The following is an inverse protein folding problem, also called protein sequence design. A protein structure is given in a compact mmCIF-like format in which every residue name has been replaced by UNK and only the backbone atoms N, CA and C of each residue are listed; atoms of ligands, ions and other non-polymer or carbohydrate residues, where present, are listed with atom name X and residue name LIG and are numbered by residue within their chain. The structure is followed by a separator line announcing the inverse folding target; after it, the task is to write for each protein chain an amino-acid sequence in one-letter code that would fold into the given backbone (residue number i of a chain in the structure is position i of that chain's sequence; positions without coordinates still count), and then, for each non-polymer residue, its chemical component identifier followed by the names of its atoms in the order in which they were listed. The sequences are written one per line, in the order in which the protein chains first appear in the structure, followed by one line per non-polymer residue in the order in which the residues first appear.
data_IF_618412307291
#
_entry.id   IF_618412307291
#
_cell.length_a   1.000
_cell.length_b   1.000
_cell.length_c   1.000
_cell.angle_alpha   90.00
_cell.angle_beta   90.00
_cell.angle_gamma   90.00
#
_symmetry.space_group_name_H-M   'P 1'
#
loop_
_entity.id
_entity.type
_entity.pdbx_description
1 polymer ?
#
# COMPACT_ATOMS: atom_id res chain seq x y z
N UNK A 1 31.95 -27.39 10.53
CA UNK A 1 31.71 -26.71 11.69
C UNK A 1 32.55 -27.33 12.85
N UNK A 2 34.04 -27.37 13.45
CA UNK A 2 34.64 -27.39 13.88
C UNK A 2 36.33 -26.73 14.53
N UNK A 3 36.32 -26.55 13.44
CA UNK A 3 37.98 -25.82 12.96
C UNK A 3 38.27 -24.03 13.82
N UNK A 4 37.06 -23.97 13.69
CA UNK A 4 37.69 -22.44 13.92
C UNK A 4 37.59 -22.10 15.23
N UNK A 5 37.55 -22.76 16.42
CA UNK A 5 36.84 -22.18 17.75
C UNK A 5 38.13 -22.78 18.59
N UNK A 6 38.98 -23.55 17.80
CA UNK A 6 40.00 -24.25 18.58
C UNK A 6 41.35 -23.24 18.32
N UNK A 7 41.41 -22.97 17.39
CA UNK A 7 42.52 -21.73 17.23
C UNK A 7 42.49 -20.55 17.74
N UNK A 8 41.95 -19.82 18.00
CA UNK A 8 41.25 -18.39 19.16
C UNK A 8 41.64 -19.25 20.35
N UNK A 9 40.87 -20.18 20.93
CA UNK A 9 41.05 -20.50 22.04
C UNK A 9 42.82 -20.71 22.87
N UNK A 10 43.19 -21.62 21.70
CA UNK A 10 45.21 -21.60 22.52
C UNK A 10 45.84 -20.32 22.01
N UNK A 11 45.35 -19.39 21.39
CA UNK A 11 46.29 -17.94 20.98
C UNK A 11 45.95 -17.38 22.04
N UNK A 12 44.99 -17.70 22.94
CA UNK A 12 44.57 -16.60 24.26
C UNK A 12 45.33 -17.11 24.93
N UNK A 13 44.94 -18.42 25.41
CA UNK A 13 45.75 -19.62 26.34
C UNK A 13 47.46 -19.35 26.18
N UNK A 14 48.02 -19.39 25.17
CA UNK A 14 49.13 -18.99 24.94
C UNK A 14 49.43 -17.26 25.42
N UNK A 15 48.98 -16.42 25.40
CA UNK A 15 49.08 -14.87 25.59
C UNK A 15 48.88 -14.77 27.13
N UNK A 16 47.85 -15.66 28.01
CA UNK A 16 47.49 -15.51 29.16
C UNK A 16 48.95 -16.23 29.89
N UNK A 17 49.35 -17.45 29.41
CA UNK A 17 50.44 -18.10 29.59
C UNK A 17 52.01 -17.08 29.84
N UNK A 18 52.01 -16.32 28.36
CA UNK A 18 52.97 -15.05 28.20
C UNK A 18 53.11 -14.47 29.68
N UNK A 19 51.92 -13.72 29.49
CA UNK A 19 51.64 -12.65 30.77
C UNK A 19 51.86 -13.27 31.98
N UNK A 20 51.33 -14.25 32.38
CA UNK A 20 51.63 -15.13 33.91
C UNK A 20 53.16 -15.22 33.67
N UNK A 21 53.93 -15.59 32.57
CA UNK A 21 55.52 -15.69 33.00
C UNK A 21 56.11 -14.40 32.90
N UNK A 22 55.45 -13.20 32.51
CA UNK A 22 56.09 -11.96 32.46
C UNK A 22 55.65 -11.36 33.70
N UNK A 23 54.69 -11.76 34.67
CA UNK A 23 54.27 -11.44 35.81
C UNK A 23 55.12 -11.90 36.91
N UNK A 24 55.24 -13.29 36.70
CA UNK A 24 56.41 -13.98 37.78
C UNK A 24 57.60 -13.51 37.33
N UNK A 25 58.13 -13.20 35.88
CA UNK A 25 59.62 -12.90 35.86
C UNK A 25 59.95 -11.38 36.40
N UNK A 26 58.93 -10.23 36.39
CA UNK A 26 58.43 -8.99 36.65
C UNK A 26 58.97 -9.23 38.62
N UNK A 27 57.59 -9.96 39.15
CA UNK A 27 57.94 -10.42 40.42
C UNK A 27 59.42 -10.91 40.97
N UNK A 28 60.28 -11.66 40.30
CA UNK A 28 61.66 -12.52 40.58
C UNK A 28 62.56 -11.13 40.33
N UNK A 29 62.62 -10.11 39.38
CA UNK A 29 63.12 -9.03 39.32
C UNK A 29 62.77 -7.96 40.50
N UNK A 30 61.56 -7.77 41.18
CA UNK A 30 61.82 -7.13 42.00
C UNK A 30 62.34 -7.76 43.63
N UNK A 31 62.12 -9.05 43.42
CA UNK A 31 62.56 -9.42 44.42
C UNK A 31 64.19 -9.51 44.71
N UNK A 32 65.15 -10.01 43.57
CA UNK A 32 66.41 -9.81 42.93
C UNK A 32 66.73 -8.54 43.43
N UNK A 33 65.86 -7.39 42.75
CA UNK A 33 66.37 -5.89 43.58
C UNK A 33 66.17 -5.50 44.93
N UNK A 34 65.29 -6.27 45.63
CA UNK A 34 65.12 -6.39 47.08
C UNK A 34 66.62 -7.02 47.55
N UNK A 35 67.01 -7.59 47.36
CA UNK A 35 68.44 -8.81 47.58
C UNK A 35 69.53 -7.83 47.19
N UNK A 36 69.66 -7.23 45.94
CA UNK A 36 70.84 -6.53 45.74
C UNK A 36 70.58 -4.92 46.57
N UNK A 37 69.81 -4.52 47.07
CA UNK A 37 69.64 -3.59 47.54
C UNK A 37 70.01 -3.84 49.79
N UNK A 38 69.66 -4.89 49.60
CA UNK A 38 70.06 -5.39 51.23
C UNK A 38 71.86 -6.01 50.70
N UNK A 39 72.11 -6.73 49.96
CA UNK A 39 73.55 -6.74 50.09
C UNK A 39 73.87 -5.54 49.79
N UNK A 40 73.78 -4.44 48.89
CA UNK A 40 73.98 -2.66 49.45
C UNK A 40 74.56 -2.25 50.27
N UNK A 41 73.65 -2.66 50.97
CA UNK A 41 73.40 -1.90 52.44
C UNK A 41 74.87 -2.71 53.41
N UNK A 42 74.32 -4.09 53.18
CA UNK A 42 75.85 -4.96 53.56
C UNK A 42 77.03 -4.55 53.29
N UNK A 43 77.09 -4.16 51.63
CA UNK A 43 78.34 -3.93 51.72
C UNK A 43 78.78 -2.58 51.92
N UNK A 44 77.96 -1.78 52.24
CA UNK A 44 78.14 -0.10 52.66
C UNK A 44 78.70 -0.15 54.29
N UNK A 45 77.92 -1.21 55.12
CA UNK A 45 78.80 -1.06 56.31
C UNK A 45 79.92 -2.34 56.58
N UNK A 46 80.18 -2.91 55.60
CA UNK A 46 81.28 -3.57 55.38
C UNK A 46 82.33 -2.51 55.23
N UNK A 47 82.29 -1.43 53.82
CA UNK A 47 83.05 -0.51 53.65
C UNK A 47 83.18 0.33 55.29
N UNK A 48 82.14 0.66 55.52
CA UNK A 48 82.43 1.03 57.12
C UNK A 48 83.13 0.93 58.46
N UNK A 49 83.08 -0.57 58.54
CA UNK A 49 83.96 -1.14 59.03
C UNK A 49 85.16 -1.59 58.76
N UNK A 50 85.71 -1.67 57.88
CA UNK A 50 86.97 -0.83 57.04
C UNK A 50 87.08 0.18 57.08
N UNK A 51 86.79 0.98 56.95
CA UNK A 51 86.91 2.54 56.92
C UNK A 51 87.41 2.66 58.75
N UNK A 52 86.61 2.42 59.74
CA UNK A 52 86.92 1.84 61.07
C UNK A 52 88.23 1.54 61.00
N UNK A 53 88.60 0.33 60.61
CA UNK A 53 89.78 -0.68 60.98
C UNK A 53 91.27 0.42 60.37
N UNK A 54 90.88 0.85 58.91
CA UNK A 54 91.72 1.85 58.41
C UNK A 54 91.89 3.04 59.25
N UNK A 55 91.11 3.24 60.40
CA UNK A 55 91.22 4.49 60.61
C UNK A 55 92.14 4.34 62.30
N UNK A 56 91.54 3.11 62.56
CA UNK A 56 92.47 2.48 63.50
C UNK A 56 93.82 2.23 63.34
N UNK A 57 94.22 1.35 62.08
CA UNK A 57 95.57 0.91 61.69
C UNK A 57 96.24 2.40 61.14
N UNK A 58 95.51 3.39 60.86
CA UNK A 58 96.40 4.53 60.90
C UNK A 58 96.55 5.38 62.10
N UNK A 59 95.83 5.53 63.26
CA UNK A 59 96.03 5.54 64.98
C UNK A 59 97.18 4.76 65.21
N UNK A 60 97.46 3.11 64.73
CA UNK A 60 98.69 2.36 65.29
C UNK A 60 99.76 2.94 64.69
N UNK A 61 99.76 2.98 63.41
CA UNK A 61 100.88 4.04 62.38
C UNK A 61 101.19 5.72 63.08
N UNK A 62 100.14 5.85 63.35
CA UNK A 62 100.75 7.11 63.88
C UNK A 62 101.68 7.09 65.35
N UNK A 63 100.87 6.09 66.23
CA UNK A 63 101.64 5.56 67.34
C UNK A 63 102.53 5.04 67.09
N UNK A 64 103.34 4.55 66.24
CA UNK A 64 104.46 3.75 65.69
C UNK A 64 105.22 5.11 65.56
N UNK A 65 104.63 6.22 64.55
CA UNK A 65 105.64 7.32 63.88
C UNK A 65 106.13 8.20 65.34
N UNK A 66 104.86 8.43 66.74
CA UNK A 66 105.26 9.16 67.65
C UNK A 66 106.16 7.94 68.34
N UNK A 67 106.04 7.10 68.43
CA UNK A 67 107.43 6.21 69.22
C UNK A 67 108.31 6.07 68.42
N UNK A 68 108.29 6.61 66.91
CA UNK A 68 109.72 6.73 66.53
C UNK A 68 110.19 8.12 66.18
N UNK A 69 109.47 9.48 67.13
CA UNK A 69 109.58 11.02 67.18
C UNK A 69 110.77 11.13 68.18
N UNK A 70 111.13 9.91 68.83
CA UNK A 70 112.65 10.24 69.46
C UNK A 70 114.20 10.70 68.73
N UNK A 71 113.88 11.96 67.99
CA UNK A 71 115.33 12.39 67.55
C UNK A 71 116.29 11.41 66.95
N UNK A 72 115.32 11.23 65.65
CA UNK A 72 116.41 11.31 64.16
C UNK A 72 115.67 11.02 62.56
N UNK A 73 114.39 10.74 62.83
CA UNK A 73 113.59 10.87 61.71
C UNK A 73 113.39 12.12 60.69
N UNK A 74 113.83 12.97 60.78
CA UNK A 74 113.84 13.92 59.84
C UNK A 74 114.96 14.07 59.03
N UNK A 75 115.64 13.14 58.15
CA UNK A 75 116.44 12.89 57.24
C UNK A 75 115.82 11.76 55.78
N UNK A 76 114.36 11.74 56.14
CA UNK A 76 113.55 11.08 55.28
C UNK A 76 112.07 11.83 55.26
N UNK A 77 112.10 12.69 55.18
CA UNK A 77 110.55 13.45 54.60
C UNK A 77 111.09 14.24 52.91
N UNK A 78 110.55 13.61 52.38
CA UNK A 78 109.80 14.46 51.29
C UNK A 78 110.74 14.51 49.73
N UNK A 79 110.35 13.77 48.40
CA UNK A 79 109.82 14.87 47.26
C UNK A 79 110.08 13.68 46.42
N UNK A 80 109.08 13.15 44.94
CA UNK A 80 108.02 13.87 44.67
C UNK A 80 107.32 13.19 43.71
N UNK A 81 105.94 12.95 43.69
CA UNK A 81 105.02 12.89 42.73
C UNK A 81 105.75 13.05 41.29
N UNK A 82 105.96 12.14 40.43
CA UNK A 82 106.25 12.69 38.86
C UNK A 82 105.26 13.37 38.46
N UNK A 83 104.76 14.21 38.62
CA UNK A 83 104.10 15.33 37.70
C UNK A 83 104.08 16.58 37.61
N UNK A 84 105.41 17.59 37.82
CA UNK A 84 105.28 19.19 37.44
C UNK A 84 106.45 19.73 37.10
N UNK A 85 106.47 19.95 35.72
CA UNK A 85 107.38 20.57 35.51
C UNK A 85 107.03 22.51 35.19
N UNK A 86 108.02 23.15 35.44
CA UNK A 86 109.30 23.21 36.19
C UNK A 86 109.06 24.77 37.00
N UNK A 87 109.84 24.41 38.41
CA UNK A 87 110.76 25.39 38.51
C UNK A 87 111.45 25.39 39.50
N UNK A 88 112.60 25.58 40.00
CA UNK A 88 113.57 26.42 41.03
C UNK A 88 114.01 25.58 42.65
N UNK A 89 115.65 24.86 42.56
CA UNK A 89 116.25 25.23 43.32
C UNK A 89 116.43 24.13 44.15
N UNK A 90 117.74 23.57 43.82
CA UNK A 90 118.62 22.56 44.06
C UNK A 90 119.96 23.97 45.41
N UNK A 91 120.27 22.63 46.46
CA UNK A 91 121.61 23.30 47.57
C UNK A 91 120.60 22.86 48.34
N UNK A 92 121.69 22.04 49.61
CA UNK A 92 123.01 21.30 49.81
C UNK A 92 122.42 20.57 51.24
N UNK A 93 123.59 19.45 50.95
CA UNK A 93 124.68 19.36 52.68
C UNK A 93 124.28 19.13 53.84
N UNK A 94 124.25 17.48 54.11
CA UNK A 94 124.95 17.08 54.63
C UNK A 94 125.26 17.35 56.43
N UNK A 95 125.33 16.49 57.48
CA UNK A 95 126.04 15.42 57.86
C UNK A 95 125.27 14.83 58.96
N UNK A 96 126.02 13.91 59.41
CA UNK A 96 126.60 13.57 61.16
C UNK A 96 124.80 12.48 61.64
N UNK A 97 124.74 11.35 62.19
CA UNK A 97 125.93 10.25 62.95
C UNK A 97 125.28 8.71 62.63
N UNK A 98 125.98 7.64 62.85
CA UNK A 98 125.28 6.86 63.14
C UNK A 98 124.68 5.84 64.46
N UNK A 99 123.54 4.96 64.25
CA UNK A 99 123.83 4.16 65.38
C UNK A 99 123.18 2.50 64.42
N UNK A 100 124.06 1.29 64.20
CA UNK A 100 122.95 0.45 63.90
C UNK A 100 122.55 -0.65 64.56
N UNK A 101 121.54 -1.40 64.10
CA UNK A 101 121.66 -3.18 64.62
C UNK A 101 120.98 -3.88 63.29
N UNK A 102 121.17 -4.95 63.17
CA UNK A 102 120.89 -6.05 63.18
C UNK A 102 119.88 -6.47 62.29
N UNK A 103 120.31 -6.90 61.02
CA UNK A 103 119.53 -7.33 59.93
C UNK A 103 118.67 -9.21 60.25
N UNK A 104 117.60 -9.32 60.17
CA UNK A 104 116.19 -10.05 59.67
C UNK A 104 115.18 -10.17 59.60
N UNK A 105 114.64 -8.90 58.75
CA UNK A 105 112.97 -8.61 58.87
C UNK A 105 112.75 -7.35 58.05
N UNK A 106 113.28 -7.68 56.57
CA UNK A 106 113.37 -7.12 55.00
C UNK A 106 112.44 -7.42 54.09
N UNK A 107 112.34 -9.07 54.15
CA UNK A 107 111.86 -9.46 52.68
C UNK A 107 109.96 -9.88 52.67
N UNK A 108 109.38 -10.46 53.57
CA UNK A 108 107.94 -10.19 54.31
C UNK A 108 107.29 -9.20 54.15
N UNK A 109 107.78 -8.36 54.99
CA UNK A 109 107.36 -6.64 54.58
C UNK A 109 106.57 -6.04 53.03
N UNK A 110 108.17 -6.18 52.47
CA UNK A 110 107.83 -6.22 50.37
C UNK A 110 107.01 -7.11 50.02
N UNK A 111 106.78 -8.25 50.46
CA UNK A 111 105.91 -9.51 49.77
C UNK A 111 104.24 -8.72 50.02
N UNK A 112 103.89 -8.37 51.76
CA UNK A 112 102.97 -8.38 52.28
C UNK A 112 102.64 -6.60 51.63
N UNK A 113 102.95 -5.27 51.11
CA UNK A 113 102.99 -4.50 50.63
C UNK A 113 102.80 -5.19 49.20
N UNK A 114 102.97 -5.53 48.48
CA UNK A 114 102.98 -5.83 46.95
C UNK A 114 101.82 -6.60 46.85
N UNK A 115 100.96 -7.21 47.53
CA UNK A 115 99.89 -8.53 47.65
C UNK A 115 98.74 -6.90 48.24
N UNK A 116 99.01 -6.05 48.80
CA UNK A 116 98.23 -5.06 49.30
C UNK A 116 98.09 -4.51 47.90
N UNK A 117 98.89 -4.39 47.35
CA UNK A 117 98.40 -3.22 46.20
C UNK A 117 98.24 -4.09 44.99
N UNK A 118 98.44 -4.84 44.97
CA UNK A 118 97.76 -5.86 44.01
C UNK A 118 96.35 -6.20 44.46
N UNK A 119 95.54 -6.22 45.50
CA UNK A 119 94.42 -6.26 45.94
C UNK A 119 93.94 -4.89 45.85
N UNK A 120 94.08 -4.08 45.95
CA UNK A 120 93.64 -2.56 46.13
C UNK A 120 93.74 -2.30 44.10
N UNK A 121 94.60 -2.32 43.58
CA UNK A 121 93.90 -2.41 41.78
C UNK A 121 93.28 -3.32 41.11
N UNK A 122 92.95 -4.57 42.16
CA UNK A 122 91.98 -5.25 41.77
C UNK A 122 90.47 -4.74 42.08
N UNK A 123 90.39 -4.22 43.40
CA UNK A 123 89.48 -3.60 43.92
C UNK A 123 89.36 -2.64 43.40
N UNK A 124 89.95 -1.62 42.48
CA UNK A 124 89.98 -0.20 41.55
C UNK A 124 89.23 -1.07 39.97
N UNK A 125 89.50 -2.09 39.70
CA UNK A 125 89.01 -2.74 38.71
C UNK A 125 87.68 -3.30 38.82
N UNK A 126 87.33 -3.98 40.04
CA UNK A 126 86.33 -4.07 40.33
C UNK A 126 85.20 -2.95 40.37
N UNK A 127 85.56 -2.33 41.33
CA UNK A 127 84.78 -0.74 41.22
C UNK A 127 84.21 0.26 40.29
N UNK A 128 85.65 -0.37 38.82
CA UNK A 128 85.04 0.64 37.53
C UNK A 128 84.03 -0.44 37.12
N UNK A 129 84.18 -1.85 36.83
CA UNK A 129 83.08 -2.55 36.59
C UNK A 129 82.06 -2.06 36.63
N UNK A 130 81.60 -2.62 38.01
CA UNK A 130 80.32 -2.40 38.58
C UNK A 130 79.77 -0.63 38.28
N UNK A 131 80.61 0.23 38.64
CA UNK A 131 80.38 1.71 37.66
C UNK A 131 79.52 1.52 36.51
N UNK A 132 80.31 0.54 35.70
CA UNK A 132 79.71 0.72 34.05
C UNK A 132 78.97 -0.28 33.81
N UNK A 133 78.76 -1.19 34.56
CA UNK A 133 77.63 -1.93 34.83
C UNK A 133 75.77 -1.00 35.23
N UNK A 134 76.28 -0.45 36.27
CA UNK A 134 74.94 0.68 36.69
C UNK A 134 74.67 1.40 36.13
N UNK A 135 76.12 2.34 35.22
CA UNK A 135 75.40 2.98 34.03
C UNK A 135 74.58 2.22 32.97
N UNK A 136 74.89 1.26 32.43
CA UNK A 136 74.05 0.31 31.88
C UNK A 136 72.77 0.26 32.24
N UNK A 137 72.57 -0.46 33.71
CA UNK A 137 71.61 -0.48 34.17
C UNK A 137 70.53 0.85 33.96
N UNK A 138 71.22 1.97 34.54
CA UNK A 138 70.59 3.54 34.30
C UNK A 138 69.84 3.48 32.75
N UNK A 139 70.59 3.25 31.77
CA UNK A 139 69.81 3.71 30.64
C UNK A 139 69.44 2.80 29.94
N UNK A 140 69.03 1.39 30.69
CA UNK A 140 68.14 0.30 30.23
C UNK A 140 67.12 0.98 30.85
N UNK A 141 66.97 1.33 32.38
CA UNK A 141 65.97 1.84 32.60
C UNK A 141 64.92 3.05 32.48
N UNK A 142 65.74 3.74 31.84
CA UNK A 142 65.37 5.35 31.07
C UNK A 142 64.83 4.79 30.18
N UNK A 143 65.36 4.01 29.15
CA UNK A 143 64.77 3.16 27.61
C UNK A 143 63.28 2.89 27.82
N UNK A 144 63.29 1.54 29.50
CA UNK A 144 61.80 1.15 29.55
C UNK A 144 60.95 1.79 30.12
N UNK A 145 61.28 3.17 30.83
CA UNK A 145 60.43 3.92 31.21
C UNK A 145 59.79 4.81 30.01
N UNK A 146 60.67 5.45 28.89
CA UNK A 146 60.18 5.84 28.04
C UNK A 146 59.14 5.13 27.24
N UNK A 147 59.91 3.56 26.85
CA UNK A 147 59.02 3.09 26.58
C UNK A 147 57.27 3.01 26.82
N UNK A 148 57.15 2.35 28.59
CA UNK A 148 56.32 2.03 28.72
C UNK A 148 55.19 3.59 28.78
N UNK A 149 55.61 4.69 28.87
CA UNK A 149 54.99 5.65 28.85
C UNK A 149 53.99 5.96 27.38
N UNK A 150 55.41 5.50 26.50
CA UNK A 150 54.69 6.22 24.99
C UNK A 150 53.13 4.76 25.02
N UNK A 151 53.75 3.47 25.64
CA UNK A 151 52.61 2.74 25.65
C UNK A 151 50.70 3.02 25.95
N UNK A 152 51.12 3.41 27.42
CA UNK A 152 50.29 3.78 27.81
C UNK A 152 49.55 4.74 27.54
N UNK A 153 50.68 6.18 26.79
CA UNK A 153 49.62 6.73 25.43
C UNK A 153 48.66 6.50 24.46
N UNK A 154 49.67 5.36 24.19
CA UNK A 154 49.02 4.35 23.22
C UNK A 154 47.64 3.91 23.09
N UNK A 155 47.94 3.21 24.84
CA UNK A 155 46.42 2.46 25.39
C UNK A 155 45.57 3.31 25.80
N UNK A 156 45.70 4.47 26.47
CA UNK A 156 44.61 5.53 26.61
C UNK A 156 43.86 5.93 25.17
N UNK A 157 44.52 6.25 23.97
CA UNK A 157 44.14 6.45 23.03
C UNK A 157 43.15 5.36 22.67
N UNK A 158 43.62 4.51 22.87
CA UNK A 158 42.60 3.22 22.22
C UNK A 158 41.42 2.74 22.93
N UNK A 159 41.56 2.68 23.89
CA UNK A 159 39.95 3.16 25.10
C UNK A 159 39.25 4.35 24.89
N UNK A 160 39.85 5.37 24.49
CA UNK A 160 39.01 6.22 24.56
C UNK A 160 38.17 6.53 22.67
N UNK A 161 38.89 6.11 21.66
CA UNK A 161 38.48 5.43 20.31
C UNK A 161 37.55 4.79 20.48
N UNK A 162 37.64 3.12 21.64
CA UNK A 162 36.49 2.24 21.72
C UNK A 162 35.69 3.04 22.06
N UNK A 163 35.67 3.76 23.42
CA UNK A 163 34.27 4.28 24.01
C UNK A 163 33.79 5.08 23.32
N UNK A 164 34.69 5.94 22.24
CA UNK A 164 33.42 6.49 21.00
C UNK A 164 33.12 5.91 19.74
N UNK A 165 33.45 4.60 20.21
CA UNK A 165 32.88 3.83 18.91
C UNK A 165 31.55 3.27 19.70
N UNK A 166 31.82 2.75 20.62
CA UNK A 166 30.22 2.33 21.47
C UNK A 166 29.34 3.30 21.58
N UNK A 167 29.71 4.33 21.85
CA UNK A 167 29.02 5.15 22.19
C UNK A 167 27.76 5.57 20.38
N UNK A 168 28.77 5.81 19.86
CA UNK A 168 28.04 5.69 18.00
C UNK A 168 27.27 4.47 18.13
N UNK A 169 27.52 3.35 18.29
CA UNK A 169 26.99 2.14 18.02
C UNK A 169 25.75 2.57 18.97
N UNK A 170 25.62 2.32 20.00
CA UNK A 170 24.22 2.26 20.71
C UNK A 170 23.24 3.29 19.83
N UNK A 171 23.96 4.51 19.88
CA UNK A 171 23.17 5.87 18.87
C UNK A 171 22.59 5.13 17.70
N UNK A 172 23.26 4.38 16.83
CA UNK A 172 23.08 3.80 15.52
C UNK A 172 22.01 2.52 15.85
N UNK A 173 21.85 1.63 17.19
CA UNK A 173 20.93 0.41 17.24
C UNK A 173 19.72 1.35 17.81
N UNK A 174 19.83 2.64 18.61
CA UNK A 174 18.49 3.27 18.75
C UNK A 174 17.64 4.16 17.53
N UNK A 175 18.28 4.45 17.08
CA UNK A 175 17.41 4.96 15.40
C UNK A 175 17.68 3.93 14.48
N UNK A 176 18.06 2.99 14.35
CA UNK A 176 17.35 1.22 13.53
C UNK A 176 16.00 1.08 14.62
N UNK A 177 15.96 0.90 15.90
CA UNK A 177 15.05 0.42 16.49
C UNK A 177 13.86 1.34 16.01
N UNK A 178 14.08 2.18 16.13
CA UNK A 178 13.11 3.66 15.62
C UNK A 178 12.72 3.68 13.94
N UNK A 179 13.35 3.43 13.31
CA UNK A 179 13.39 3.28 12.16
C UNK A 179 12.36 2.00 11.52
N UNK A 180 12.66 0.73 12.43
CA UNK A 180 11.83 -0.44 12.08
C UNK A 180 10.42 -0.30 12.50
N UNK A 181 10.42 0.57 13.76
CA UNK A 181 8.83 0.71 14.39
C UNK A 181 8.00 1.99 13.40
N UNK A 182 8.86 2.85 12.46
CA UNK A 182 7.98 3.49 11.51
C UNK A 182 7.82 2.70 10.11
N UNK A 183 8.56 1.59 10.13
CA UNK A 183 8.82 0.26 8.86
C UNK A 183 6.94 -0.10 9.41
N UNK A 184 7.17 -0.93 10.06
CA UNK A 184 6.13 -1.36 10.76
C UNK A 184 4.82 -0.96 10.61
N UNK A 185 4.88 0.88 11.16
CA UNK A 185 3.60 1.41 11.62
C UNK A 185 3.03 1.02 9.30
N UNK A 186 3.98 1.87 8.62
CA UNK A 186 3.66 2.23 7.49
C UNK A 186 3.09 0.71 6.84
N UNK A 187 3.84 -0.42 7.01
CA UNK A 187 3.38 -2.05 6.78
C UNK A 187 1.74 -1.92 7.30
N UNK A 188 1.42 -1.79 8.62
CA UNK A 188 0.02 -1.98 8.91
C UNK A 188 -1.02 -0.88 7.68
N UNK A 189 -0.64 0.86 7.83
CA UNK A 189 -1.36 1.71 7.44
C UNK A 189 -1.88 1.36 5.59
N UNK A 190 -0.41 1.08 5.26
CA UNK A 190 -0.67 0.52 3.54
C UNK A 190 -1.61 -1.29 3.79
N UNK A 191 -1.89 -1.91 4.46
CA UNK A 191 -2.73 -3.11 4.50
C UNK A 191 -4.14 -2.70 4.70
N UNK A 192 -4.76 -1.25 5.94
CA UNK A 192 -5.77 -0.70 5.72
C UNK A 192 -5.90 -0.37 4.27
N UNK A 193 -5.55 0.34 3.84
CA UNK A 193 -5.42 1.19 2.80
C UNK A 193 -5.65 0.52 1.75
N UNK A 194 -5.23 -0.89 1.69
CA UNK A 194 -5.94 -1.78 0.53
C UNK A 194 -7.13 -2.70 1.15
N UNK A 195 -7.20 -3.00 2.03
CA UNK A 195 -8.13 -3.26 2.52
C UNK A 195 -9.53 -2.64 1.72
N UNK A 196 -9.49 -1.09 2.26
CA UNK A 196 -10.60 -0.30 1.97
C UNK A 196 -10.56 -0.26 0.43
N UNK A 197 -9.82 -0.10 -0.34
CA UNK A 197 -9.84 0.29 -1.94
C UNK A 197 -10.30 -1.04 -2.30
N UNK A 198 -9.81 -2.34 -1.70
CA UNK A 198 -10.84 -3.22 -2.04
C UNK A 198 -12.21 -3.49 -1.75
N UNK A 199 -12.47 -3.05 -1.06
CA UNK A 199 -13.91 -2.84 -0.30
C UNK A 199 -14.46 -2.16 -1.62
N UNK A 200 -13.95 -0.55 -2.00
CA UNK A 200 -14.65 0.04 -2.70
C UNK A 200 -15.12 -0.31 -4.16
N UNK A 201 -13.90 -1.16 -4.96
CA UNK A 201 -13.49 -1.59 -5.89
C UNK A 201 -14.57 -2.71 -6.15
N UNK A 202 -15.10 -3.27 -5.18
CA UNK A 202 -16.34 -4.53 -5.19
C UNK A 202 -17.08 -3.37 -4.77
N UNK A 203 -17.72 -2.61 -4.31
CA UNK A 203 -18.96 -1.84 -4.73
C UNK A 203 -18.85 -1.61 -5.33
N UNK A 204 -18.23 -0.68 -6.75
CA UNK A 204 -18.21 0.07 -7.85
C UNK A 204 -18.87 -1.10 -9.05
N UNK A 205 -17.83 -2.60 -8.47
CA UNK A 205 -18.44 -3.53 -9.46
C UNK A 205 -19.87 -4.22 -9.68
N UNK A 206 -20.24 -4.02 -8.05
CA UNK A 206 -21.51 -4.15 -7.39
C UNK A 206 -22.55 -3.22 -8.22
N UNK A 207 -22.35 -1.65 -8.27
CA UNK A 207 -23.18 -0.78 -9.17
C UNK A 207 -23.16 -0.70 -10.19
N UNK A 208 -21.73 -0.75 -11.19
CA UNK A 208 -21.68 -1.14 -12.61
C UNK A 208 -22.72 -2.60 -13.06
N UNK A 209 -22.70 -3.46 -12.55
CA UNK A 209 -23.56 -4.41 -12.79
C UNK A 209 -25.06 -4.42 -12.44
N UNK A 210 -25.61 -3.82 -11.50
CA UNK A 210 -26.74 -3.11 -11.37
C UNK A 210 -27.53 -1.95 -12.61
N UNK A 211 -26.53 -1.37 -12.47
CA UNK A 211 -26.76 -0.40 -13.63
C UNK A 211 -27.22 -1.04 -14.76
N UNK A 212 -26.08 -1.77 -15.58
CA UNK A 212 -25.82 -2.87 -16.80
C UNK A 212 -27.18 -3.64 -16.71
N UNK A 213 -27.66 -4.02 -15.87
CA UNK A 213 -29.02 -4.38 -15.79
C UNK A 213 -30.41 -3.71 -15.86
N UNK A 214 -30.35 -3.13 -14.95
CA UNK A 214 -31.38 -2.09 -14.96
C UNK A 214 -32.31 -1.47 -16.33
N UNK A 215 -30.66 -1.33 -17.16
CA UNK A 215 -30.22 -0.65 -18.21
C UNK A 215 -31.41 -1.32 -19.41
N UNK A 216 -30.76 -2.72 -19.66
CA UNK A 216 -30.93 -3.76 -20.45
C UNK A 216 -32.33 -4.25 -20.23
N UNK A 217 -32.63 -3.94 -18.69
CA UNK A 217 -34.44 -4.95 -18.29
C UNK A 217 -35.38 -3.31 -19.15
N UNK A 218 -34.99 -2.09 -18.77
CA UNK A 218 -35.65 -1.08 -18.91
C UNK A 218 -35.88 -1.21 -20.74
N UNK A 219 -34.91 -0.98 -21.55
CA UNK A 219 -35.18 -1.59 -23.05
C UNK A 219 -35.87 -2.65 -23.32
N UNK A 220 -35.55 -3.62 -22.68
CA UNK A 220 -36.40 -5.06 -23.04
C UNK A 220 -37.77 -5.11 -22.58
N UNK A 221 -38.43 -4.10 -21.74
CA UNK A 221 -39.90 -3.52 -21.18
C UNK A 221 -40.36 -2.34 -22.48
N UNK A 222 -39.46 -1.79 -22.58
CA UNK A 222 -39.98 -0.70 -23.63
C UNK A 222 -40.24 -1.51 -25.20
N UNK A 223 -39.34 -2.27 -25.42
CA UNK A 223 -39.35 -3.27 -26.75
C UNK A 223 -40.60 -4.25 -26.81
N UNK A 224 -41.02 -4.68 -25.63
CA UNK A 224 -42.00 -5.53 -25.01
C UNK A 224 -43.34 -4.47 -25.96
N UNK A 225 -43.70 -3.33 -24.78
CA UNK A 225 -44.56 -2.31 -25.28
C UNK A 225 -44.55 -1.75 -26.44
N UNK A 226 -43.59 -1.25 -27.12
CA UNK A 226 -43.38 -1.18 -28.34
C UNK A 226 -44.57 -2.16 -29.76
N UNK A 227 -44.19 -3.70 -29.35
CA UNK A 227 -44.30 -4.67 -30.35
C UNK A 227 -45.89 -5.08 -30.33
N UNK A 228 -46.29 -4.78 -28.75
CA UNK A 228 -47.67 -4.95 -28.50
C UNK A 228 -48.71 -4.12 -28.50
N UNK A 229 -47.93 -2.79 -29.17
CA UNK A 229 -48.60 -1.37 -29.29
C UNK A 229 -48.79 -1.35 -30.99
N UNK A 230 -47.79 -1.82 -31.98
CA UNK A 230 -47.60 -2.21 -33.44
C UNK A 230 -48.52 -3.30 -33.68
N UNK A 231 -48.97 -4.45 -32.43
CA UNK A 231 -49.98 -5.35 -33.20
C UNK A 231 -51.04 -5.21 -32.86
N UNK A 232 -51.47 -4.12 -31.55
CA UNK A 232 -52.81 -3.30 -31.36
C UNK A 232 -53.06 -2.54 -32.73
N UNK A 233 -52.06 -1.59 -33.64
CA UNK A 233 -52.26 -1.32 -34.84
C UNK A 233 -52.67 -1.96 -35.79
N UNK A 234 -51.90 -2.39 -35.79
CA UNK A 234 -52.32 -3.70 -36.97
C UNK A 234 -53.79 -4.38 -36.64
N UNK A 235 -54.35 -5.03 -35.90
CA UNK A 235 -55.92 -5.05 -35.49
C UNK A 235 -56.79 -4.10 -35.65
N UNK A 236 -56.63 -3.16 -34.96
CA UNK A 236 -57.27 -2.19 -35.48
C UNK A 236 -57.71 -1.36 -37.07
N UNK A 237 -56.43 -1.24 -37.91
CA UNK A 237 -56.46 -1.38 -39.01
C UNK A 237 -57.28 -2.25 -39.56
N UNK A 238 -57.17 -3.82 -39.13
CA UNK A 238 -58.09 -4.58 -40.10
C UNK A 238 -59.49 -4.53 -39.32
N UNK A 239 -60.25 -3.83 -38.76
CA UNK A 239 -60.90 -4.10 -37.55
C UNK A 239 -61.93 -2.61 -38.81
N UNK A 240 -60.91 -1.64 -39.18
CA UNK A 240 -61.43 -0.03 -39.46
C UNK A 240 -61.91 -1.14 -41.16
N UNK A 241 -60.95 -1.82 -41.72
CA UNK A 241 -61.11 -2.07 -42.96
C UNK A 241 -62.73 -3.10 -43.21
N UNK A 242 -62.87 -3.91 -42.25
CA UNK A 242 -63.77 -4.53 -42.53
C UNK A 242 -64.87 -4.19 -42.39
N UNK A 243 -65.29 -2.71 -41.59
CA UNK A 243 -66.19 -1.92 -41.54
C UNK A 243 -66.45 -0.94 -42.14
N UNK A 244 -65.40 -0.78 -43.01
CA UNK A 244 -65.59 -0.02 -44.44
C UNK A 244 -66.23 -0.57 -45.37
N UNK A 245 -65.87 -1.70 -45.48
CA UNK A 245 -66.61 -2.91 -46.63
C UNK A 245 -67.93 -2.90 -45.65
N UNK A 246 -68.54 -3.14 -44.79
CA UNK A 246 -69.78 -3.34 -44.40
C UNK A 246 -70.53 -1.95 -45.26
N UNK A 247 -69.91 -0.76 -44.08
CA UNK A 247 -70.53 0.27 -44.87
C UNK A 247 -70.65 0.82 -46.19
N UNK A 248 -69.93 0.47 -47.09
CA UNK A 248 -69.95 0.51 -48.22
C UNK A 248 -70.80 -0.38 -48.97
N UNK A 249 -71.28 -1.45 -48.51
CA UNK A 249 -72.55 -2.71 -48.81
C UNK A 249 -73.87 -1.70 -48.15
N UNK A 250 -74.03 -1.26 -47.32
CA UNK A 250 -75.15 -0.73 -46.54
C UNK A 250 -75.20 0.74 -47.46
N UNK A 251 -74.51 1.55 -47.63
CA UNK A 251 -74.65 2.72 -48.46
C UNK A 251 -75.24 2.28 -50.20
N UNK A 252 -74.22 0.95 -50.86
CA UNK A 252 -74.66 0.46 -52.08
C UNK A 252 -76.56 0.13 -51.75
N UNK A 253 -76.78 -0.75 -50.88
CA UNK A 253 -77.88 -0.98 -50.39
C UNK A 253 -79.16 0.24 -50.31
N UNK A 254 -78.60 0.94 -49.48
CA UNK A 254 -79.34 2.21 -49.39
C UNK A 254 -79.63 3.02 -50.88
N UNK A 255 -78.97 3.28 -51.99
CA UNK A 255 -79.08 3.88 -53.22
C UNK A 255 -79.98 2.62 -53.76
N UNK A 256 -79.89 1.66 -53.70
CA UNK A 256 -80.93 0.76 -54.66
C UNK A 256 -81.98 0.56 -54.34
N UNK A 257 -82.26 0.86 -52.52
CA UNK A 257 -83.63 1.06 -51.66
C UNK A 257 -84.35 2.55 -52.08
N UNK A 258 -83.87 3.14 -52.69
CA UNK A 258 -83.72 4.83 -52.81
C UNK A 258 -84.68 4.66 -54.22
N UNK A 259 -83.87 3.78 -55.20
CA UNK A 259 -83.88 3.81 -56.73
C UNK A 259 -85.53 3.27 -56.75
N UNK A 260 -85.64 1.84 -55.86
CA UNK A 260 -86.70 1.15 -55.43
C UNK A 260 -88.09 2.29 -54.81
N UNK A 261 -88.05 2.70 -54.15
CA UNK A 261 -88.61 3.59 -53.36
C UNK A 261 -89.49 4.64 -54.31
N UNK A 262 -88.43 5.14 -55.15
CA UNK A 262 -89.17 6.68 -56.33
C UNK A 262 -89.63 5.68 -57.80
N UNK A 263 -89.28 3.87 -58.09
CA UNK A 263 -89.90 3.65 -58.73
C UNK A 263 -91.42 2.98 -58.01
N UNK A 264 -91.42 2.78 -56.63
CA UNK A 264 -92.82 2.59 -56.22
C UNK A 264 -93.66 3.99 -56.19
N UNK A 265 -92.83 4.58 -55.47
CA UNK A 265 -93.55 6.12 -55.90
C UNK A 265 -94.43 6.39 -57.29
N UNK A 266 -93.57 6.15 -58.08
CA UNK A 266 -94.62 6.44 -59.97
C UNK A 266 -95.53 5.44 -59.93
N UNK A 267 -95.32 3.95 -59.48
CA UNK A 267 -96.07 3.17 -59.67
C UNK A 267 -97.53 3.39 -59.07
N UNK A 268 -97.34 4.05 -57.81
CA UNK A 268 -98.33 4.05 -56.59
C UNK A 268 -99.09 5.10 -57.63
N UNK A 269 -98.82 6.73 -57.81
CA UNK A 269 -99.57 7.67 -58.05
C UNK A 269 -99.83 7.24 -59.11
N UNK A 270 -99.50 6.69 -60.31
CA UNK A 270 -100.11 5.56 -61.43
C UNK A 270 -101.57 4.91 -61.01
N UNK A 271 -100.87 3.96 -60.07
CA UNK A 271 -102.17 3.04 -59.63
C UNK A 271 -103.51 3.42 -58.99
N UNK A 272 -102.78 4.20 -58.28
CA UNK A 272 -103.92 5.43 -57.00
C UNK A 272 -104.68 6.11 -58.12
N UNK A 273 -103.76 6.70 -59.15
CA UNK A 273 -105.28 7.59 -60.33
C UNK A 273 -105.86 6.83 -61.44
N UNK A 274 -105.30 5.61 -61.50
CA UNK A 274 -106.47 4.83 -62.06
C UNK A 274 -107.59 4.17 -62.05
N UNK A 275 -107.37 3.68 -60.59
CA UNK A 275 -108.27 3.31 -59.49
C UNK A 275 -109.68 4.55 -59.19
N UNK A 276 -108.89 5.86 -58.66
CA UNK A 276 -110.11 6.72 -58.66
C UNK A 276 -110.46 6.99 -59.77
N UNK A 277 -110.13 7.18 -60.84
CA UNK A 277 -110.78 7.41 -61.97
C UNK A 277 -111.45 6.21 -62.32
N UNK A 278 -111.04 4.79 -62.34
CA UNK A 278 -112.16 3.75 -62.44
C UNK A 278 -113.52 4.25 -61.27
N UNK A 279 -112.74 4.55 -59.91
CA UNK A 279 -113.99 4.66 -59.17
C UNK A 279 -115.09 5.91 -59.24
N UNK A 280 -114.30 6.89 -59.72
CA UNK A 280 -115.30 7.48 -60.37
C UNK A 280 -116.33 7.76 -61.98
N UNK A 281 -115.72 6.42 -62.30
CA UNK A 281 -116.61 5.75 -63.70
C UNK A 281 -117.69 4.66 -63.04
N UNK A 282 -117.76 3.95 -62.47
CA UNK A 282 -118.06 3.12 -61.17
C UNK A 282 -119.45 3.92 -60.68
N UNK A 283 -119.13 5.51 -59.27
CA UNK A 283 -120.07 6.61 -59.10
C UNK A 283 -121.24 6.91 -60.15
N UNK A 284 -120.48 7.41 -61.13
CA UNK A 284 -121.49 8.13 -62.79
C UNK A 284 -122.59 7.52 -63.15
N UNK A 285 -121.86 5.63 -63.14
CA UNK A 285 -122.96 4.64 -63.23
C UNK A 285 -124.02 4.36 -62.53
N UNK A 286 -123.26 4.55 -61.44
CA UNK A 286 -124.19 3.80 -60.42
C UNK A 286 -125.60 5.33 -60.04
N UNK A 287 -124.79 6.91 -60.36
CA UNK A 287 -125.74 7.54 -60.58
C UNK A 287 -126.83 7.39 -61.19
N UNK A 288 -126.33 7.00 -62.47
CA UNK A 288 -127.10 6.94 -63.62
C UNK A 288 -128.51 5.91 -63.73
N UNK A 289 -127.87 4.92 -62.97
CA UNK A 289 -129.02 3.26 -63.07
C UNK A 289 -129.91 4.06 -61.72
N UNK A 290 -129.42 4.86 -61.32
CA UNK A 290 -130.46 5.54 -59.76
C UNK A 290 -131.35 6.68 -60.21
N UNK A 291 -130.96 6.78 -61.49
CA UNK A 291 -131.90 8.09 -61.59
C UNK A 291 -132.82 8.02 -63.08
N UNK A 292 -132.65 6.88 -63.39
CA UNK A 292 -133.33 5.67 -64.17
C UNK A 292 -134.76 5.58 -63.44
N UNK A 293 -134.23 4.72 -61.99
CA UNK A 293 -135.00 4.57 -60.87
C UNK A 293 -136.11 5.66 -60.57
N UNK A 294 -135.58 7.16 -60.39
CA UNK A 294 -136.39 7.93 -60.11
C UNK A 294 -137.28 8.03 -61.24
N UNK A 295 -137.11 7.96 -62.52
CA UNK A 295 -137.92 8.37 -63.93
C UNK A 295 -139.01 7.16 -64.40
N UNK A 296 -139.30 6.69 -63.30
CA UNK A 296 -140.02 5.91 -63.63
C UNK A 296 -140.39 4.44 -64.26
N UNK A 297 -139.89 3.68 -64.35
CA UNK A 297 -139.83 2.53 -65.16
C UNK A 297 -140.35 1.77 -63.86
N UNK A 298 -142.27 1.50 -64.11
CA UNK A 298 -143.09 0.58 -63.53
C UNK A 298 -142.55 -1.07 -63.38
N UNK A 299 -141.00 -1.61 -64.19
CA UNK A 299 -141.39 -2.85 -64.44
C UNK A 299 -140.36 -3.65 -63.05
N UNK A 300 -140.63 -4.95 -62.58
CA UNK A 300 -140.15 -4.80 -61.37
C UNK A 300 -139.00 -5.61 -61.92
N UNK A 301 -138.81 -6.49 -62.51
CA UNK A 301 -137.20 -7.09 -63.20
C UNK A 301 -136.53 -6.65 -63.38
N UNK A 302 -136.22 -5.07 -64.34
CA UNK A 302 -135.25 -4.22 -64.55
C UNK A 302 -134.72 -3.55 -62.97
N UNK A 303 -135.69 -3.26 -62.52
CA UNK A 303 -135.80 -2.72 -61.15
C UNK A 303 -134.89 -3.34 -60.23
N UNK A 304 -135.06 -5.06 -60.13
CA UNK A 304 -133.54 -6.14 -59.28
C UNK A 304 -132.16 -6.00 -60.05
N UNK A 305 -132.84 -6.11 -61.32
CA UNK A 305 -131.56 -6.14 -61.80
C UNK A 305 -130.04 -4.73 -61.72
N UNK A 306 -131.33 -3.39 -61.86
CA UNK A 306 -130.34 -2.28 -61.42
C UNK A 306 -129.71 -2.36 -60.23
N UNK A 307 -130.35 -2.74 -59.12
CA UNK A 307 -130.07 -2.87 -57.54
C UNK A 307 -128.57 -3.81 -57.54
N UNK A 308 -128.89 -4.90 -58.24
CA UNK A 308 -127.82 -5.59 -58.37
C UNK A 308 -126.67 -5.25 -58.86
N UNK A 309 -126.58 -4.64 -59.90
CA UNK A 309 -125.79 -3.76 -60.32
C UNK A 309 -125.13 -3.09 -59.59
N UNK A 310 -125.65 -1.98 -59.21
CA UNK A 310 -125.38 -0.97 -58.05
C UNK A 310 -124.66 -1.51 -57.60
N UNK A 311 -125.03 -2.71 -56.25
CA UNK A 311 -124.73 -3.56 -54.97
C UNK A 311 -123.65 -4.04 -55.64
N UNK A 312 -123.03 -4.50 -57.00
CA UNK A 312 -121.61 -4.84 -57.82
C UNK A 312 -120.85 -3.93 -57.43
N UNK A 313 -121.35 -2.48 -57.91
CA UNK A 313 -120.45 -1.25 -58.72
C UNK A 313 -119.93 -0.76 -57.08
N UNK A 314 -120.77 -0.79 -55.88
CA UNK A 314 -120.35 -0.69 -55.20
C UNK A 314 -119.30 -1.79 -54.33
N UNK A 315 -119.16 -2.81 -54.13
CA UNK A 315 -118.56 -4.12 -54.42
C UNK A 315 -117.10 -3.40 -54.54
N UNK A 316 -117.27 -3.44 -56.37
CA UNK A 316 -115.80 -2.89 -56.72
C UNK A 316 -115.14 -1.44 -56.67
N UNK A 317 -115.82 -0.41 -56.12
CA UNK A 317 -115.32 0.36 -55.24
C UNK A 317 -114.60 0.38 -54.12
N UNK A 318 -115.29 -0.90 -52.90
CA UNK A 318 -114.77 -1.35 -51.88
C UNK A 318 -113.45 -2.00 -51.91
N UNK A 319 -113.10 -2.88 -53.23
CA UNK A 319 -112.33 -3.68 -53.42
C UNK A 319 -110.52 -2.74 -53.77
N UNK A 320 -111.57 -1.67 -54.68
CA UNK A 320 -110.38 -0.79 -55.21
C UNK A 320 -110.13 0.04 -53.89
N UNK A 321 -110.41 0.76 -53.03
CA UNK A 321 -109.94 1.73 -51.61
C UNK A 321 -109.48 0.28 -51.19
N UNK A 322 -109.41 -1.14 -50.52
CA UNK A 322 -108.49 -2.08 -49.92
C UNK A 322 -107.51 -1.86 -50.77
N UNK A 323 -107.40 -1.96 -52.04
CA UNK A 323 -105.87 -2.43 -52.91
C UNK A 323 -105.05 -0.93 -52.86
N UNK A 324 -105.94 0.46 -52.61
CA UNK A 324 -105.25 1.38 -52.26
C UNK A 324 -104.41 1.70 -50.90
N UNK A 325 -105.11 0.74 -49.94
CA UNK A 325 -105.18 0.74 -48.54
C UNK A 325 -103.37 -0.04 -48.64
N UNK A 326 -103.42 -1.02 -49.37
CA UNK A 326 -102.63 -2.09 -49.18
C UNK A 326 -101.16 -1.24 -50.06
N UNK A 327 -101.21 -0.38 -50.96
CA UNK A 327 -100.12 0.32 -51.84
C UNK A 327 -100.04 1.33 -50.75
N UNK A 328 -100.39 1.80 -49.98
CA UNK A 328 -99.74 2.84 -48.90
C UNK A 328 -98.84 1.99 -47.87
N UNK A 329 -99.38 1.44 -47.66
CA UNK A 329 -98.78 0.48 -46.51
C UNK A 329 -97.53 0.32 -46.70
N UNK A 330 -97.57 -0.39 -48.24
CA UNK A 330 -95.88 -0.69 -48.35
C UNK A 330 -95.14 0.17 -49.13
N UNK A 331 -95.34 0.95 -49.23
CA UNK A 331 -94.93 2.67 -49.13
C UNK A 331 -94.52 3.22 -47.44
N UNK A 332 -94.80 2.59 -46.52
CA UNK A 332 -94.42 2.97 -45.33
C UNK A 332 -93.64 2.07 -44.64
N UNK A 333 -93.41 0.70 -45.00
CA UNK A 333 -92.98 0.01 -44.62
C UNK A 333 -90.75 0.02 -45.74
N UNK A 334 -90.93 0.26 -46.70
CA UNK A 334 -90.33 0.71 -47.35
C UNK A 334 -89.16 1.79 -47.01
N UNK A 335 -90.14 3.23 -46.67
CA UNK A 335 -89.61 4.13 -45.61
C UNK A 335 -89.12 3.88 -44.50
N UNK A 336 -89.56 3.05 -43.37
CA UNK A 336 -88.76 2.79 -42.60
C UNK A 336 -87.57 1.81 -42.58
N UNK A 337 -87.52 1.18 -43.87
CA UNK A 337 -86.28 0.26 -43.90
C UNK A 337 -85.42 0.87 -44.58
N UNK A 338 -85.32 1.80 -45.31
CA UNK A 338 -84.80 2.91 -45.74
C UNK A 338 -84.14 3.86 -44.10
N UNK A 339 -84.59 4.17 -43.69
CA UNK A 339 -84.52 4.58 -42.40
C UNK A 339 -83.53 4.01 -41.17
N UNK A 340 -84.07 2.74 -41.46
CA UNK A 340 -82.90 1.51 -40.33
C UNK A 340 -81.88 1.52 -41.28
N UNK A 341 -81.75 1.69 -42.45
CA UNK A 341 -80.19 0.84 -43.00
C UNK A 341 -79.53 2.05 -43.12
N UNK A 342 -80.29 4.00 -43.12
CA UNK A 342 -79.74 4.84 -43.06
C UNK A 342 -78.88 4.86 -41.58
N UNK A 343 -79.54 5.01 -40.38
CA UNK A 343 -78.97 4.78 -39.01
C UNK A 343 -77.69 3.88 -38.83
N UNK A 344 -78.11 2.45 -39.45
CA UNK A 344 -76.92 1.33 -39.26
C UNK A 344 -75.58 2.15 -40.31
N UNK A 345 -75.66 3.04 -41.02
CA UNK A 345 -74.80 3.21 -42.05
C UNK A 345 -74.27 4.46 -41.30
N UNK A 346 -74.74 5.51 -40.33
CA UNK A 346 -74.20 6.60 -39.63
C UNK A 346 -73.63 5.85 -38.57
N UNK A 347 -74.03 4.93 -37.77
CA UNK A 347 -73.13 4.48 -36.91
C UNK A 347 -72.11 3.99 -36.96
N UNK A 348 -71.80 3.13 -38.43
CA UNK A 348 -70.89 2.53 -38.81
C UNK A 348 -69.84 3.55 -38.73
N UNK A 349 -70.28 4.34 -39.86
CA UNK A 349 -69.26 5.96 -40.22
C UNK A 349 -68.80 6.06 -38.88
N UNK A 350 -69.34 6.63 -37.75
CA UNK A 350 -68.99 6.82 -36.73
C UNK A 350 -67.84 5.87 -35.85
N UNK A 351 -68.32 4.74 -35.96
CA UNK A 351 -67.18 3.79 -35.36
C UNK A 351 -65.59 3.60 -36.15
N UNK A 352 -66.11 3.84 -37.45
CA UNK A 352 -64.55 3.82 -38.17
C UNK A 352 -64.19 4.87 -38.32
N UNK A 353 -64.79 6.29 -37.46
CA UNK A 353 -63.89 7.85 -37.27
C UNK A 353 -63.38 7.22 -35.85
N UNK A 354 -64.01 6.67 -34.87
CA UNK A 354 -63.28 6.89 -33.83
C UNK A 354 -62.61 5.45 -33.60
N UNK A 355 -62.54 4.53 -34.32
CA UNK A 355 -61.00 3.96 -34.48
C UNK A 355 -59.70 4.22 -35.05
N UNK A 356 -60.19 5.27 -36.20
CA UNK A 356 -59.39 5.60 -36.55
C UNK A 356 -58.77 6.99 -35.77
N UNK A 357 -59.12 7.43 -35.17
CA UNK A 357 -58.66 8.24 -33.87
C UNK A 357 -57.84 7.86 -33.22
N UNK A 358 -58.42 6.69 -32.76
CA UNK A 358 -57.47 5.67 -31.76
C UNK A 358 -56.13 5.49 -32.38
N UNK A 359 -56.64 4.59 -33.53
CA UNK A 359 -55.13 4.79 -34.86
C UNK A 359 -53.97 5.62 -34.69
N UNK A 360 -54.50 7.15 -34.77
CA UNK A 360 -53.72 7.88 -34.96
C UNK A 360 -52.71 8.05 -33.81
N UNK A 361 -53.40 7.95 -31.91
CA UNK A 361 -53.35 7.67 -30.83
C UNK A 361 -51.95 6.63 -30.78
N UNK A 362 -52.41 5.56 -31.30
CA UNK A 362 -51.64 4.37 -31.25
C UNK A 362 -49.90 4.83 -32.02
N UNK A 363 -50.24 5.77 -33.13
CA UNK A 363 -48.97 5.65 -34.06
C UNK A 363 -48.60 7.00 -32.50
N UNK A 364 -48.90 7.61 -32.10
CA UNK A 364 -48.19 8.67 -31.77
C UNK A 364 -47.50 7.71 -30.53
N UNK A 365 -48.25 6.95 -29.88
CA UNK A 365 -47.50 5.92 -28.90
C UNK A 365 -46.05 5.60 -29.34
N UNK A 366 -46.45 4.70 -31.01
CA UNK A 366 -45.43 3.99 -31.41
C UNK A 366 -44.35 4.72 -31.03
N UNK A 367 -44.60 5.95 -32.18
CA UNK A 367 -43.24 6.98 -32.23
C UNK A 367 -42.90 7.38 -30.97
N UNK A 368 -43.65 7.85 -29.98
CA UNK A 368 -42.45 7.80 -28.53
C UNK A 368 -41.82 6.95 -27.54
N UNK A 369 -42.33 5.37 -27.72
CA UNK A 369 -41.73 4.19 -27.27
C UNK A 369 -40.33 4.12 -28.47
N UNK A 370 -40.45 4.10 -29.79
CA UNK A 370 -39.40 4.13 -30.62
C UNK A 370 -38.09 5.38 -29.88
N UNK A 371 -38.65 6.84 -30.01
CA UNK A 371 -37.79 7.68 -29.23
C UNK A 371 -36.86 6.58 -27.89
N UNK A 372 -38.17 6.46 -27.15
CA UNK A 372 -37.72 6.34 -25.95
C UNK A 372 -36.33 5.06 -25.89
N UNK A 373 -36.62 4.36 -26.55
CA UNK A 373 -35.54 2.63 -27.19
C UNK A 373 -34.45 3.51 -27.82
N UNK A 374 -34.64 4.82 -28.35
CA UNK A 374 -33.59 4.88 -29.09
C UNK A 374 -32.87 5.36 -28.40
N UNK A 375 -33.42 6.75 -27.02
CA UNK A 375 -32.60 7.31 -26.30
C UNK A 375 -31.80 6.64 -25.79
N UNK A 376 -32.05 4.87 -24.60
CA UNK A 376 -31.63 4.22 -23.81
C UNK A 376 -30.52 3.15 -24.73
N UNK A 377 -30.82 3.21 -25.78
CA UNK A 377 -29.99 2.55 -26.65
C UNK A 377 -28.90 3.28 -27.02
N UNK A 378 -29.12 4.72 -26.96
CA UNK A 378 -27.94 5.77 -27.29
C UNK A 378 -27.35 6.51 -26.38
N UNK A 379 -27.94 6.38 -25.50
CA UNK A 379 -28.06 7.24 -24.32
C UNK A 379 -26.80 7.33 -23.61
N UNK A 380 -25.97 8.40 -24.08
CA UNK A 380 -24.38 8.81 -23.49
C UNK A 380 -24.39 8.68 -21.71
N UNK A 381 -25.83 8.84 -21.70
CA UNK A 381 -25.63 9.29 -19.81
C UNK A 381 -25.72 8.27 -19.37
N UNK A 382 -26.18 6.83 -19.57
CA UNK A 382 -26.04 5.89 -18.91
C UNK A 382 -24.66 5.18 -19.20
N UNK A 383 -24.22 5.37 -20.67
CA UNK A 383 -22.98 4.66 -20.60
C UNK A 383 -22.09 5.79 -20.53
N UNK A 384 -21.83 7.33 -20.16
CA UNK A 384 -21.22 7.77 -19.37
C UNK A 384 -21.14 7.49 -17.65
N UNK A 385 -22.23 7.24 -17.45
CA UNK A 385 -22.19 6.50 -15.79
C UNK A 385 -21.77 5.80 -15.48
N UNK A 386 -21.61 4.75 -16.39
CA UNK A 386 -20.69 3.33 -16.80
C UNK A 386 -19.79 3.04 -16.62
N UNK A 387 -19.04 4.08 -17.96
CA UNK A 387 -17.82 4.50 -17.95
C UNK A 387 -16.79 5.29 -16.82
N UNK A 388 -17.60 5.99 -16.13
CA UNK A 388 -16.86 7.09 -15.17
C UNK A 388 -16.69 5.96 -14.11
N UNK A 389 -17.52 5.24 -13.34
CA UNK A 389 -17.68 4.35 -12.47
C UNK A 389 -16.29 2.81 -12.92
N UNK A 390 -16.23 2.57 -14.40
CA UNK A 390 -15.46 2.06 -14.97
C UNK A 390 -13.95 2.81 -15.29
N UNK A 391 -13.64 3.80 -15.23
CA UNK A 391 -12.31 4.77 -15.07
C UNK A 391 -12.05 4.81 -13.58
N UNK A 392 -13.00 5.27 -12.46
CA UNK A 392 -12.96 5.07 -11.72
C UNK A 392 -12.42 4.20 -11.19
N UNK A 393 -12.88 2.85 -10.68
CA UNK A 393 -12.36 1.72 -10.61
C UNK A 393 -11.10 1.15 -11.21
N UNK A 394 -10.87 1.64 -12.40
CA UNK A 394 -9.29 1.61 -13.40
C UNK A 394 -8.04 2.83 -12.42
N UNK A 395 -8.37 3.33 -12.00
CA UNK A 395 -7.63 4.56 -11.53
C UNK A 395 -7.60 3.79 -9.83
N UNK A 396 -8.48 3.04 -8.88
CA UNK A 396 -8.60 2.58 -8.12
C UNK A 396 -7.40 0.88 -8.29
N UNK A 397 -7.65 0.57 -9.43
CA UNK A 397 -6.87 -0.65 -9.12
C UNK A 397 -5.07 -0.13 -9.56
N UNK A 398 -5.17 0.91 -10.57
CA UNK A 398 -3.84 1.44 -10.56
C UNK A 398 -2.62 1.82 -8.74
N UNK A 399 -3.51 2.51 -8.27
CA UNK A 399 -3.34 3.01 -6.95
C UNK A 399 -2.97 1.56 -6.53
N UNK A 400 -4.01 0.59 -6.77
CA UNK A 400 -3.59 -1.11 -5.72
C UNK A 400 -2.31 -1.64 -5.94
N UNK A 401 -2.18 -1.36 -7.29
CA UNK A 401 -0.82 -2.15 -7.89
C UNK A 401 0.35 -1.46 -7.50
N UNK A 402 0.24 0.08 -7.46
CA UNK A 402 1.42 1.43 -6.77
C UNK A 402 1.75 0.43 -5.32
N UNK A 403 0.57 0.49 -5.19
CA UNK A 403 0.75 0.25 -3.37
C UNK A 403 1.14 -1.14 -3.27
N UNK A 404 0.66 -1.98 -3.47
CA UNK A 404 1.57 -3.42 -3.81
C UNK A 404 3.02 -3.64 -4.14
N UNK A 405 3.76 -2.68 -5.26
CA UNK A 405 4.80 -2.67 -5.14
C UNK A 405 5.95 -1.82 -4.02
N UNK A 406 5.03 -0.74 -3.83
CA UNK A 406 5.14 -0.17 -2.50
C UNK A 406 5.30 -1.31 -1.05
N UNK A 407 4.86 -2.20 -1.02
CA UNK A 407 4.36 -3.29 0.10
C UNK A 407 5.79 -4.13 0.08
N UNK A 408 5.53 -4.67 -1.51
CA UNK A 408 7.24 -5.30 -1.97
C UNK A 408 8.59 -4.89 -1.47
N UNK A 409 8.54 -3.51 -1.33
CA UNK A 409 9.72 -2.50 -1.16
C UNK A 409 10.21 -2.88 0.31
N UNK A 410 9.44 -2.00 0.45
CA UNK A 410 9.17 -2.06 2.47
C UNK A 410 9.50 -3.48 2.92
N UNK A 411 8.54 -4.08 2.96
CA UNK A 411 8.89 -5.51 2.77
C UNK A 411 10.66 -6.03 3.06
N UNK A 412 10.97 -5.78 1.48
CA UNK A 412 12.31 -6.25 1.58
C UNK A 412 13.41 -5.69 2.37
N UNK A 413 13.35 -4.08 2.49
CA UNK A 413 13.80 -2.98 3.43
C UNK A 413 13.62 -4.03 4.81
N UNK A 414 12.44 -4.37 5.50
CA UNK A 414 12.11 -4.42 7.25
C UNK A 414 13.16 -5.91 7.00
N UNK A 415 13.04 -7.06 5.89
CA UNK A 415 13.65 -8.01 5.91
C UNK A 415 15.19 -7.79 6.05
N UNK A 416 15.66 -6.95 5.13
CA UNK A 416 17.28 -6.60 5.45
C UNK A 416 17.49 -6.05 6.85
N UNK A 417 17.05 -4.92 7.59
CA UNK A 417 17.14 -4.55 8.19
C UNK A 417 17.03 -5.76 10.06
N UNK A 418 15.96 -6.52 9.74
CA UNK A 418 15.61 -7.37 10.66
C UNK A 418 17.30 -8.54 10.49
N UNK A 419 17.58 -9.20 9.68
CA UNK A 419 19.04 -9.84 9.26
C UNK A 419 19.71 -9.13 10.42
N UNK A 420 19.85 -7.99 10.24
CA UNK A 420 21.02 -7.18 10.43
C UNK A 420 20.99 -6.84 12.31
N UNK A 421 19.83 -6.58 12.49
CA UNK A 421 19.52 -6.41 14.05
C UNK A 421 19.89 -7.98 14.41
N UNK A 422 19.52 -9.15 14.20
CA UNK A 422 19.17 -10.82 15.21
C UNK A 422 21.05 -10.79 14.88
N UNK A 423 21.92 -10.47 13.85
CA UNK A 423 23.51 -10.35 13.88
C UNK A 423 24.30 -9.63 14.84
N UNK A 424 23.68 -8.56 14.83
CA UNK A 424 24.43 -7.02 15.68
C UNK A 424 23.77 -8.11 17.36
N UNK A 425 22.49 -8.58 17.53
CA UNK A 425 22.17 -8.81 18.70
C UNK A 425 22.88 -10.28 19.32
N UNK A 426 23.68 -11.01 18.16
CA UNK A 426 24.44 -12.18 18.53
C UNK A 426 25.99 -11.35 19.02
N UNK A 427 26.26 -10.83 17.99
CA UNK A 427 27.42 -9.38 18.40
C UNK A 427 27.45 -9.30 19.70
N UNK A 428 26.20 -8.91 20.58
CA UNK A 428 26.15 -8.17 21.78
C UNK A 428 26.73 -9.00 23.06
N UNK A 429 25.66 -10.65 22.53
CA UNK A 429 26.16 -11.56 23.74
C UNK A 429 27.60 -11.87 23.75
N UNK A 430 28.05 -12.15 22.55
CA UNK A 430 29.65 -12.35 22.66
C UNK A 430 30.26 -11.00 23.31
N UNK A 431 30.26 -10.49 23.06
CA UNK A 431 31.14 -8.98 23.57
C UNK A 431 30.42 -9.25 25.80
N UNK A 432 29.51 -9.50 25.82
CA UNK A 432 28.83 -9.59 27.11
C UNK A 432 29.28 -10.81 27.58
N UNK A 433 30.14 -11.70 26.94
CA UNK A 433 30.33 -13.38 27.57
C UNK A 433 31.88 -12.83 27.82
N UNK A 434 32.56 -11.76 27.12
CA UNK A 434 34.05 -11.89 26.87
C UNK A 434 34.20 -10.63 28.06
N UNK A 435 33.58 -9.43 28.02
CA UNK A 435 33.71 -8.84 29.75
C UNK A 435 33.42 -9.37 30.90
N UNK A 436 32.38 -10.61 30.95
CA UNK A 436 31.97 -11.44 32.17
C UNK A 436 33.26 -12.67 32.41
N UNK A 437 34.04 -12.72 31.37
CA UNK A 437 35.37 -13.33 31.60
C UNK A 437 36.54 -12.40 31.98
N UNK A 438 36.47 -10.91 31.74
CA UNK A 438 37.89 -10.13 32.33
C UNK A 438 37.68 -9.82 33.75
N UNK A 439 36.00 -9.60 34.13
CA UNK A 439 35.68 -9.44 35.39
C UNK A 439 36.14 -10.47 36.58
N UNK A 440 36.74 -11.60 36.52
CA UNK A 440 37.07 -12.38 37.48
C UNK A 440 38.78 -12.70 36.97
N UNK A 441 39.57 -12.00 36.57
CA UNK A 441 40.62 -11.88 37.31
C UNK A 441 41.49 -10.34 37.96
#
# INVERSE_FOLDING_TARGET
MKSSCYKNSLSRANEFNIMAETIKRLQNIEQEKFNIDEAFKLNLKAIEILNGEFHEAKKIIETVYNHLSDSSLDNIVFKRSPNQNPAYLQKSIAESTTVSFKDDIPQKVIELAKKVTYDFNDLIKQIEYLKQENFNFKKTFDSVGKNNAESESKLRKLIENLAKTEKKLKNEESEKKIALSKVESVKIELNEVKEELLFKISELNKQIKANENDYKNKINDLEKRNAKAEREKLDMNKKIFELDKKSQEYEQNLRNFEKEKEEIKKSFFNKISTLDEENAKYKKLINDYESRYQEGFNNPDEKKINEEKIAMLYKEIEENKAKIIVTQVNNVAMVNKIKEINEKCENLKSTIIDLERRLYQKDTEINSLKASISIYKNEDNAQKEIKILKDEKDLLLNELSNLSKEKDKIEKKLNSEYHLATSAEYYRKIIMELEKKNNYY
#
